data_IF_137494929316
#
_entry.id   IF_137494929316
#
_cell.length_a   1.000
_cell.length_b   1.000
_cell.length_c   1.000
_cell.angle_alpha   90.00
_cell.angle_beta   90.00
_cell.angle_gamma   90.00
#
_symmetry.space_group_name_H-M   'P 1'
#
loop_
_entity.id
_entity.type
_entity.pdbx_description
1 polymer ?
#
# COMPACT_ATOMS: atom_id res chain seq x y z
N UNK A 1 -3.72 26.09 37.69
CA UNK A 1 -3.69 24.81 37.67
C UNK A 1 -2.46 24.73 38.31
N UNK A 2 -2.24 23.83 39.60
CA UNK A 2 -1.06 23.67 40.46
C UNK A 2 -0.37 22.19 40.16
N UNK A 3 0.83 21.69 40.46
CA UNK A 3 1.24 20.81 40.32
C UNK A 3 0.55 19.44 40.62
N UNK A 4 0.55 18.72 39.48
CA UNK A 4 -0.24 17.37 39.81
C UNK A 4 -1.98 18.04 39.35
N UNK A 5 -2.07 18.38 38.76
CA UNK A 5 -3.48 18.96 38.22
C UNK A 5 -3.53 18.44 36.62
N UNK A 6 -4.41 18.04 36.06
CA UNK A 6 -4.71 17.70 34.81
C UNK A 6 -6.22 18.78 34.84
N UNK A 7 -6.03 19.68 33.58
CA UNK A 7 -7.23 20.38 33.19
C UNK A 7 -6.88 20.98 31.27
N UNK A 8 -7.78 21.71 31.29
CA UNK A 8 -8.36 22.66 29.68
C UNK A 8 -7.08 23.97 29.75
N UNK A 9 -6.81 24.14 29.09
CA UNK A 9 -5.71 25.12 28.38
C UNK A 9 -6.15 26.24 27.24
N UNK A 10 -7.26 27.27 27.38
CA UNK A 10 -7.80 28.09 26.41
C UNK A 10 -6.44 29.29 26.45
N UNK A 11 -6.08 29.21 25.17
CA UNK A 11 -5.13 30.45 24.98
C UNK A 11 -5.85 30.95 23.34
N UNK A 12 -5.15 32.26 22.97
CA UNK A 12 -5.60 32.75 21.95
C UNK A 12 -4.84 32.02 20.42
N UNK A 13 -4.37 31.00 20.28
CA UNK A 13 -3.91 30.23 19.12
C UNK A 13 -4.83 30.15 18.09
N UNK A 14 -3.97 31.17 17.33
CA UNK A 14 -4.75 31.04 15.65
C UNK A 14 -4.54 29.67 14.74
N UNK A 15 -3.44 29.24 14.30
CA UNK A 15 -3.58 27.85 13.76
C UNK A 15 -2.95 26.36 14.97
N UNK A 16 -4.14 25.50 15.09
CA UNK A 16 -3.71 24.71 15.87
C UNK A 16 -2.41 23.45 15.35
N UNK A 17 -2.27 23.86 14.25
CA UNK A 17 -0.89 23.12 13.94
C UNK A 17 0.30 23.84 14.45
N UNK A 18 0.42 24.51 15.18
CA UNK A 18 1.15 25.43 16.04
C UNK A 18 1.17 24.83 17.54
N UNK A 19 0.62 23.57 17.51
CA UNK A 19 0.82 22.63 19.14
C UNK A 19 0.29 21.42 18.74
N UNK A 20 1.61 20.78 19.21
CA UNK A 20 1.80 19.28 19.54
C UNK A 20 1.72 18.38 20.67
N UNK A 21 0.68 17.55 20.74
CA UNK A 21 1.04 16.90 21.93
C UNK A 21 2.35 16.44 22.41
N UNK A 22 2.74 17.01 23.81
CA UNK A 22 4.06 16.81 24.22
C UNK A 22 4.68 18.44 24.66
N UNK A 23 3.98 19.36 24.02
CA UNK A 23 4.49 20.55 24.29
C UNK A 23 4.49 20.66 25.45
N UNK A 24 5.43 21.71 25.75
CA UNK A 24 5.77 22.28 27.60
C UNK A 24 5.13 23.76 27.63
N UNK A 25 4.60 23.94 28.30
CA UNK A 25 3.99 25.28 28.51
C UNK A 25 4.90 26.29 29.50
N UNK A 26 5.11 27.51 29.29
CA UNK A 26 6.11 27.90 30.01
C UNK A 26 5.72 29.74 30.40
N UNK A 27 6.58 30.17 31.44
CA UNK A 27 6.12 31.13 31.78
C UNK A 27 7.16 32.48 30.87
N UNK A 28 6.43 33.27 29.76
CA UNK A 28 7.21 33.97 29.03
C UNK A 28 8.91 34.87 29.76
N UNK A 29 8.01 35.27 31.00
CA UNK A 29 9.18 35.83 32.29
C UNK A 29 9.97 34.84 32.50
N UNK A 30 9.59 33.72 32.43
CA UNK A 30 10.83 32.25 32.61
C UNK A 30 10.60 31.10 31.74
N UNK A 31 11.12 30.89 30.98
CA UNK A 31 11.17 29.94 30.08
C UNK A 31 11.60 29.15 30.55
N UNK A 32 11.63 27.84 30.33
CA UNK A 32 12.12 26.79 30.44
C UNK A 32 12.75 26.16 29.01
N UNK A 33 14.29 26.16 29.68
CA UNK A 33 15.36 26.10 28.46
C UNK A 33 15.24 25.08 27.67
N UNK A 34 14.50 23.24 27.98
CA UNK A 34 14.24 22.44 27.52
C UNK A 34 13.13 21.92 27.17
N UNK A 35 12.65 21.48 26.35
CA UNK A 35 11.26 20.72 26.97
C UNK A 35 10.94 19.57 27.91
N UNK A 36 9.93 19.08 28.57
CA UNK A 36 9.80 17.87 29.30
C UNK A 36 10.12 16.76 28.42
N UNK A 37 11.21 15.94 29.39
CA UNK A 37 11.54 14.88 28.80
C UNK A 37 9.94 13.68 28.74
N UNK A 38 10.33 12.33 27.67
CA UNK A 38 9.20 11.44 28.13
C UNK A 38 8.13 11.89 26.39
N UNK A 39 7.83 12.41 26.23
CA UNK A 39 7.11 12.47 24.82
C UNK A 39 8.49 12.42 23.48
N UNK A 40 7.55 11.44 22.41
CA UNK A 40 8.51 10.84 21.32
C UNK A 40 7.06 11.28 20.42
N UNK A 41 7.86 12.04 19.32
CA UNK A 41 7.39 12.38 18.60
C UNK A 41 7.06 11.47 17.18
N UNK A 42 6.09 10.85 17.37
CA UNK A 42 5.55 9.20 16.04
C UNK A 42 5.60 9.85 15.09
N UNK A 43 6.85 9.19 14.19
CA UNK A 43 6.78 9.60 12.72
C UNK A 43 6.21 8.22 11.69
N UNK A 44 4.91 8.95 10.94
CA UNK A 44 4.66 7.60 9.92
C UNK A 44 5.12 6.94 9.50
N UNK A 45 4.92 5.62 9.54
CA UNK A 45 5.48 4.36 8.64
C UNK A 45 5.13 3.99 7.64
N UNK A 46 3.95 4.23 7.29
CA UNK A 46 2.88 3.55 6.32
C UNK A 46 2.13 4.55 5.45
N UNK A 47 2.56 4.74 4.10
CA UNK A 47 1.87 5.63 3.76
C UNK A 47 0.87 5.18 2.38
N UNK A 48 -0.44 5.58 2.45
CA UNK A 48 -1.14 5.54 0.77
C UNK A 48 -1.37 6.55 0.55
N UNK A 49 -1.83 6.47 -0.81
CA UNK A 49 -3.01 7.52 -1.58
C UNK A 49 -4.14 7.32 -0.97
N UNK A 50 -5.44 8.38 -0.56
CA UNK A 50 -6.62 8.45 -0.28
C UNK A 50 -7.18 9.31 -1.33
N UNK A 51 -8.18 8.95 -2.42
CA UNK A 51 -8.72 9.53 -3.36
C UNK A 51 -9.93 9.16 -3.31
N UNK A 52 -11.04 10.60 -3.41
CA UNK A 52 -12.51 10.00 -3.72
C UNK A 52 -12.78 9.40 -4.90
N UNK A 53 -13.78 8.90 -5.26
CA UNK A 53 -14.78 7.84 -5.29
C UNK A 53 -15.10 9.19 -6.94
N UNK A 54 -15.64 9.78 -6.06
CA UNK A 54 -16.04 11.41 -6.81
C UNK A 54 -14.99 12.64 -6.97
N UNK A 55 -15.00 13.22 -7.81
CA UNK A 55 -13.50 14.24 -7.90
C UNK A 55 -14.16 15.66 -6.67
N UNK A 56 -15.88 15.42 -6.91
CA UNK A 56 -16.24 16.73 -6.35
C UNK A 56 -16.28 16.63 -5.10
N UNK A 57 -16.06 15.35 -4.34
CA UNK A 57 -15.61 15.36 -2.78
C UNK A 57 -13.98 15.62 -3.14
N UNK A 58 -13.33 16.12 -3.14
CA UNK A 58 -11.94 16.26 -3.62
C UNK A 58 -11.60 17.35 -1.84
N UNK A 59 -12.90 18.46 -1.78
CA UNK A 59 -12.54 19.11 -1.03
C UNK A 59 -13.00 18.95 0.55
N UNK A 60 -14.22 18.15 0.39
CA UNK A 60 -14.57 17.67 1.71
C UNK A 60 -13.96 16.76 1.95
N UNK A 61 -12.70 15.73 1.24
CA UNK A 61 -12.08 15.00 1.74
C UNK A 61 -10.97 15.52 2.91
N UNK A 62 -10.69 17.25 2.01
CA UNK A 62 -9.33 17.74 2.60
C UNK A 62 -9.87 18.43 3.90
N UNK A 63 -10.85 18.45 3.83
CA UNK A 63 -11.23 19.44 5.30
C UNK A 63 -11.69 18.62 6.37
N UNK A 64 -12.01 17.04 6.21
CA UNK A 64 -12.20 16.18 6.60
C UNK A 64 -11.05 15.32 7.47
N UNK A 65 -9.67 15.32 6.50
CA UNK A 65 -8.54 15.06 6.78
C UNK A 65 -7.97 16.00 7.97
N UNK A 66 -8.46 17.39 7.65
CA UNK A 66 -7.79 18.57 8.27
C UNK A 66 -8.08 18.18 9.85
N UNK A 67 -9.81 18.21 9.89
CA UNK A 67 -9.98 17.42 11.48
C UNK A 67 -10.05 16.32 11.95
N UNK A 68 -9.94 15.54 11.22
CA UNK A 68 -9.08 14.74 12.18
C UNK A 68 -7.78 14.78 12.18
N UNK A 69 -6.83 15.42 12.26
CA UNK A 69 -5.48 15.49 12.35
C UNK A 69 -5.67 16.68 13.56
N UNK A 70 -6.60 16.83 14.03
CA UNK A 70 -6.74 17.59 15.33
C UNK A 70 -6.55 16.71 16.34
N UNK A 71 -7.55 15.54 16.21
CA UNK A 71 -7.39 14.45 17.40
C UNK A 71 -6.63 13.46 17.21
N UNK A 72 -5.64 13.44 15.94
CA UNK A 72 -4.75 12.38 15.34
C UNK A 72 -3.70 13.25 15.48
N UNK A 73 -2.86 13.41 16.28
CA UNK A 73 -1.36 14.27 15.77
C UNK A 73 -0.40 13.53 15.06
N UNK A 74 -0.27 12.23 14.89
CA UNK A 74 0.42 11.12 13.69
C UNK A 74 0.02 11.11 12.39
N UNK A 75 -1.11 11.71 12.13
CA UNK A 75 -1.95 11.88 10.20
C UNK A 75 -1.59 13.05 10.10
N UNK A 76 -0.34 12.29 9.04
CA UNK A 76 0.20 13.58 8.12
C UNK A 76 -0.42 13.43 6.63
N UNK A 77 -0.39 14.34 5.88
CA UNK A 77 -1.19 14.53 4.74
C UNK A 77 -0.94 15.68 3.41
N UNK A 78 -0.43 15.10 2.72
CA UNK A 78 -0.17 16.02 1.67
C UNK A 78 -0.77 15.77 0.16
N UNK A 79 -1.54 17.11 -0.22
CA UNK A 79 -2.17 17.12 -1.44
C UNK A 79 -1.14 15.87 -2.64
N UNK A 80 -1.67 15.09 -3.33
CA UNK A 80 -1.68 14.28 -4.22
C UNK A 80 -2.38 14.16 -5.45
N UNK A 81 -1.57 13.51 -6.71
CA UNK A 81 -2.21 13.95 -8.10
C UNK A 81 -1.90 12.04 -8.76
N UNK A 82 -2.53 11.67 -9.21
CA UNK A 82 -2.71 10.31 -9.61
C UNK A 82 -3.19 9.96 -11.30
N UNK A 83 -2.79 9.61 -12.21
CA UNK A 83 -3.40 9.98 -13.69
C UNK A 83 -4.23 9.13 -13.60
N UNK A 84 -4.57 7.80 -13.31
CA UNK A 84 -5.59 7.10 -12.64
C UNK A 84 -6.88 7.47 -11.95
N UNK A 85 -6.34 7.84 -10.90
CA UNK A 85 -7.77 8.80 -9.89
C UNK A 85 -7.80 9.94 -9.57
N UNK A 86 -7.23 10.94 -10.25
CA UNK A 86 -7.46 12.42 -9.96
C UNK A 86 -6.36 13.10 -9.08
N UNK A 87 -7.27 13.53 -8.22
CA UNK A 87 -6.52 14.67 -7.09
C UNK A 87 -6.87 13.41 -5.63
N UNK A 88 -5.95 13.76 -4.68
CA UNK A 88 -6.12 13.16 -3.46
C UNK A 88 -5.05 13.68 -2.79
N UNK A 89 -4.56 12.94 -1.72
CA UNK A 89 -4.20 13.08 -1.00
C UNK A 89 -2.92 11.97 -0.11
N UNK A 90 -1.77 11.90 -0.31
CA UNK A 90 -0.65 11.37 0.00
C UNK A 90 -0.81 11.19 1.74
N UNK A 91 -1.06 10.16 2.86
CA UNK A 91 -1.46 10.26 3.65
C UNK A 91 -0.26 9.29 4.63
N UNK A 92 -0.03 9.80 5.62
CA UNK A 92 1.28 8.70 6.52
C UNK A 92 0.52 8.40 7.79
N UNK A 93 0.98 6.94 8.17
CA UNK A 93 -0.09 6.56 9.49
C UNK A 93 1.31 5.65 10.53
N UNK A 94 0.87 5.57 11.58
CA UNK A 94 1.64 4.88 12.42
C UNK A 94 1.73 3.30 11.83
N UNK A 95 0.64 2.92 11.45
CA UNK A 95 0.73 1.73 10.74
C UNK A 95 -0.72 1.01 10.17
N UNK A 96 -0.68 -0.26 9.84
CA UNK A 96 -2.28 -0.06 9.16
C UNK A 96 -3.28 -0.01 10.05
N UNK A 97 -3.36 -0.88 11.20
CA UNK A 97 -4.29 -0.33 12.36
C UNK A 97 -5.07 1.12 12.25
N UNK A 98 -4.11 1.75 12.56
CA UNK A 98 -3.95 3.18 12.66
C UNK A 98 -4.85 3.77 10.79
N UNK A 99 -4.39 3.43 9.87
CA UNK A 99 -5.10 3.37 8.86
C UNK A 99 -6.39 2.90 8.21
N UNK A 100 -6.68 1.58 8.57
CA UNK A 100 -7.88 1.29 8.90
C UNK A 100 -9.32 2.67 9.61
N UNK A 101 -8.65 2.63 10.72
CA UNK A 101 -9.20 3.84 11.42
C UNK A 101 -9.32 4.68 10.53
N UNK A 102 -8.38 5.41 10.24
CA UNK A 102 -8.73 7.05 9.60
C UNK A 102 -9.60 6.79 8.55
N UNK A 103 -9.63 5.34 8.21
CA UNK A 103 -10.44 5.21 6.89
C UNK A 103 -11.70 5.16 7.17
N UNK A 104 -12.21 4.00 7.69
CA UNK A 104 -13.78 4.13 8.43
C UNK A 104 -14.10 5.30 8.81
N UNK A 105 -13.61 6.11 10.11
CA UNK A 105 -13.73 7.08 10.15
C UNK A 105 -14.22 8.46 9.21
N UNK A 106 -13.37 8.35 7.99
CA UNK A 106 -13.53 8.99 6.87
C UNK A 106 -14.91 8.83 5.85
N UNK A 107 -15.35 7.59 6.21
CA UNK A 107 -16.77 7.27 5.76
C UNK A 107 -17.39 7.04 6.39
N UNK A 108 -17.52 6.89 7.38
CA UNK A 108 -18.35 6.98 8.50
C UNK A 108 -18.97 8.36 8.89
N UNK A 109 -18.18 8.93 9.46
CA UNK A 109 -18.20 10.29 9.78
C UNK A 109 -18.88 11.20 9.18
N UNK A 110 -17.34 11.27 7.54
CA UNK A 110 -18.01 11.95 6.90
C UNK A 110 -18.42 11.75 5.54
N UNK A 111 -19.28 10.63 5.30
CA UNK A 111 -20.22 10.21 4.21
C UNK A 111 -19.12 10.13 2.97
N UNK A 112 -17.76 9.75 3.02
CA UNK A 112 -17.02 9.86 2.12
C UNK A 112 -16.95 8.38 1.41
N UNK A 113 -16.70 7.84 0.05
CA UNK A 113 -16.63 7.06 -0.47
C UNK A 113 -15.02 7.14 -0.80
N UNK A 114 -13.93 6.31 -0.70
CA UNK A 114 -12.86 6.49 -1.03
C UNK A 114 -12.31 5.32 -1.19
N UNK A 115 -10.74 5.71 -2.48
CA UNK A 115 -10.35 4.35 -2.89
C UNK A 115 -8.53 4.81 -2.13
N UNK A 116 -7.89 3.64 -1.74
CA UNK A 116 -6.73 3.57 -1.07
C UNK A 116 -6.25 2.90 -2.29
N UNK A 117 -4.67 3.52 -2.16
CA UNK A 117 -3.64 2.75 -2.83
C UNK A 117 -3.37 1.98 -2.17
N UNK A 118 -2.40 1.00 -2.79
CA UNK A 118 -1.18 -0.12 -1.92
C UNK A 118 -0.79 0.53 -1.14
N UNK A 119 -0.68 0.28 0.39
CA UNK A 119 -0.05 1.18 1.31
C UNK A 119 1.54 0.99 1.43
N UNK A 120 2.51 1.83 1.62
CA UNK A 120 4.24 1.91 0.91
C UNK A 120 4.94 2.36 2.39
N UNK A 121 5.88 2.07 2.56
CA UNK A 121 7.06 2.77 3.69
C UNK A 121 8.07 3.52 2.64
N UNK A 122 8.70 4.19 3.05
CA UNK A 122 9.53 5.60 2.74
C UNK A 122 10.91 4.70 2.68
N UNK A 123 11.42 4.60 1.11
CA UNK A 123 12.35 4.12 0.83
C UNK A 123 13.46 5.11 0.40
N UNK A 124 15.02 5.24 0.96
CA UNK A 124 15.56 5.47 0.23
C UNK A 124 16.84 5.22 -0.58
N UNK A 125 16.28 6.33 -1.53
CA UNK A 125 17.02 6.17 -3.08
C UNK A 125 18.43 7.02 -3.13
N UNK A 126 19.49 5.97 -3.32
CA UNK A 126 20.68 6.92 -3.40
C UNK A 126 21.08 6.69 -4.67
N UNK A 127 21.09 8.11 -5.36
CA UNK A 127 21.41 8.56 -6.73
C UNK A 127 23.26 8.35 -7.12
N UNK A 128 23.23 8.27 -8.82
CA UNK A 128 24.55 8.29 -9.42
C UNK A 128 25.84 9.28 -8.82
N UNK A 129 24.48 10.50 -9.06
CA UNK A 129 24.94 12.00 -8.23
C UNK A 129 25.38 12.12 -6.72
N UNK A 130 25.67 11.14 -6.13
CA UNK A 130 25.38 11.02 -4.83
C UNK A 130 24.26 11.68 -3.67
N UNK A 131 23.19 12.07 -4.87
CA UNK A 131 22.04 12.66 -3.52
C UNK A 131 21.61 11.26 -3.04
N UNK A 132 20.77 11.88 -2.12
CA UNK A 132 19.46 10.58 -1.25
C UNK A 132 18.35 11.58 -1.67
N UNK A 133 17.08 10.57 -1.89
CA UNK A 133 16.08 10.84 -2.18
C UNK A 133 15.00 9.91 -0.85
N UNK A 134 13.85 10.35 -0.35
CA UNK A 134 13.26 10.03 0.51
C UNK A 134 12.08 9.68 -0.24
N UNK A 135 11.57 8.31 -0.81
CA UNK A 135 10.47 7.68 -1.77
C UNK A 135 9.62 7.24 -0.89
N UNK A 136 8.35 7.90 -0.99
CA UNK A 136 7.00 7.47 -0.45
C UNK A 136 5.75 6.98 -1.43
N UNK A 137 5.91 7.25 -2.97
CA UNK A 137 5.68 7.11 -3.64
C UNK A 137 5.71 5.98 -4.71
N UNK A 138 5.81 5.30 -4.94
CA UNK A 138 6.67 4.35 -6.36
C UNK A 138 6.27 5.13 -7.55
N UNK A 139 5.58 6.13 -7.77
CA UNK A 139 5.24 6.60 -9.26
C UNK A 139 6.47 7.54 -9.55
N UNK A 140 6.58 8.36 -8.34
CA UNK A 140 8.10 9.28 -8.03
C UNK A 140 9.50 8.71 -8.40
N UNK A 141 9.93 7.34 -8.41
CA UNK A 141 10.77 6.80 -8.87
C UNK A 141 11.35 7.02 -9.77
N UNK A 142 12.73 7.56 -9.42
CA UNK A 142 13.69 7.76 -10.61
C UNK A 142 14.30 7.00 -11.89
N UNK A 143 14.55 7.29 -12.88
CA UNK A 143 14.85 6.23 -14.02
C UNK A 143 15.85 5.64 -13.58
N UNK A 144 15.62 3.91 -14.07
CA UNK A 144 17.00 2.78 -13.09
C UNK A 144 18.49 3.50 -13.34
N UNK A 145 18.99 3.91 -14.60
CA UNK A 145 20.27 4.70 -14.62
C UNK A 145 20.45 5.48 -13.49
N UNK A 146 19.56 6.47 -12.77
CA UNK A 146 20.11 7.13 -12.07
C UNK A 146 20.13 6.49 -10.97
N UNK A 147 19.69 5.22 -10.40
CA UNK A 147 20.01 4.84 -8.93
C UNK A 147 20.80 3.70 -8.98
N UNK A 148 21.76 4.15 -7.47
CA UNK A 148 22.97 3.34 -7.04
C UNK A 148 22.89 2.36 -6.91
N UNK A 149 21.87 2.36 -5.90
CA UNK A 149 21.08 1.43 -4.73
C UNK A 149 19.66 1.87 -3.89
N UNK A 150 19.40 1.35 -2.96
CA UNK A 150 18.03 1.41 -2.60
C UNK A 150 18.19 0.63 -0.82
N UNK A 151 17.58 1.64 -0.35
CA UNK A 151 17.42 1.68 1.12
C UNK A 151 16.18 1.32 1.59
N UNK A 152 16.10 0.14 2.35
CA UNK A 152 14.33 -0.49 3.05
C UNK A 152 14.72 -0.04 4.58
N UNK A 153 13.33 0.60 5.31
CA UNK A 153 13.63 0.35 6.60
C UNK A 153 13.42 -0.96 6.97
N UNK A 154 14.14 -1.40 8.06
CA UNK A 154 14.09 -2.67 8.77
C UNK A 154 13.29 -2.25 10.25
N UNK A 155 12.96 -3.03 11.16
CA UNK A 155 12.01 -3.39 12.22
C UNK A 155 12.52 -4.11 13.19
N UNK A 156 12.76 -4.14 14.56
CA UNK A 156 13.24 -4.77 15.26
C UNK A 156 11.24 -5.49 15.78
N UNK A 157 11.53 -6.55 15.47
CA UNK A 157 10.09 -7.36 15.60
C UNK A 157 9.98 -8.56 16.30
N UNK A 158 9.42 -8.27 17.78
CA UNK A 158 8.73 -9.30 18.94
C UNK A 158 8.04 -9.89 19.18
N UNK A 159 8.21 -11.12 18.84
CA UNK A 159 7.01 -11.86 18.34
C UNK A 159 7.03 -12.66 19.63
N UNK A 160 6.09 -12.78 20.68
CA UNK A 160 5.63 -13.64 22.23
C UNK A 160 4.63 -14.88 21.70
N UNK A 161 5.12 -16.28 21.87
CA UNK A 161 3.70 -17.27 21.31
C UNK A 161 4.31 -18.28 22.12
N UNK A 162 3.41 -19.23 22.56
CA UNK A 162 3.40 -21.10 22.91
C UNK A 162 4.47 -21.25 22.25
N UNK A 163 5.21 -22.26 22.42
CA UNK A 163 6.52 -23.13 22.28
C UNK A 163 6.55 -23.99 21.10
N UNK A 164 4.31 -24.39 20.66
CA UNK A 164 4.04 -24.66 19.18
C UNK A 164 4.13 -24.43 18.72
N UNK A 165 4.36 -22.90 18.58
CA UNK A 165 4.15 -22.05 17.13
C UNK A 165 5.36 -21.75 16.65
N UNK A 166 6.35 -21.73 17.52
CA UNK A 166 7.98 -21.56 16.93
C UNK A 166 8.39 -21.76 15.90
N UNK A 167 8.10 -22.89 15.43
CA UNK A 167 8.62 -23.33 13.86
C UNK A 167 7.55 -23.27 13.08
N UNK A 168 6.83 -22.45 13.00
CA UNK A 168 5.64 -22.06 11.77
C UNK A 168 5.98 -20.71 12.08
N UNK A 169 6.34 -19.90 12.64
CA UNK A 169 6.36 -18.28 13.19
C UNK A 169 7.81 -18.22 12.25
N UNK A 170 8.73 -19.21 12.83
CA UNK A 170 10.25 -19.29 12.04
C UNK A 170 10.01 -19.27 10.64
N UNK A 171 9.26 -20.21 9.92
CA UNK A 171 9.35 -20.45 8.39
C UNK A 171 8.60 -19.05 8.13
N UNK A 172 7.54 -18.40 8.66
CA UNK A 172 6.70 -17.14 8.17
C UNK A 172 8.09 -16.09 8.63
N UNK A 173 8.85 -15.50 9.22
CA UNK A 173 9.61 -15.04 9.48
C UNK A 173 10.91 -14.82 7.82
N UNK A 174 11.11 -15.96 7.72
CA UNK A 174 12.21 -16.31 6.96
C UNK A 174 11.64 -15.65 5.55
N UNK A 175 10.30 -16.52 5.20
CA UNK A 175 9.39 -16.37 4.01
C UNK A 175 9.52 -14.45 3.98
N UNK A 176 9.04 -14.15 4.64
CA UNK A 176 9.68 -12.39 4.79
C UNK A 176 10.80 -12.11 5.48
N UNK A 177 11.59 -12.53 4.56
CA UNK A 177 13.23 -11.96 4.59
C UNK A 177 13.43 -11.64 5.93
N UNK A 178 13.14 -12.02 7.18
CA UNK A 178 13.36 -11.74 8.24
C UNK A 178 14.98 -12.15 9.18
N UNK A 179 15.57 -11.53 9.52
CA UNK A 179 17.10 -11.79 9.73
C UNK A 179 16.76 -12.01 11.62
N UNK A 180 16.90 -13.27 11.93
CA UNK A 180 17.02 -13.82 13.10
C UNK A 180 18.13 -13.14 14.31
N UNK A 181 17.46 -13.05 15.43
CA UNK A 181 18.13 -12.55 16.38
C UNK A 181 17.92 -13.10 17.77
N UNK A 182 17.26 -13.40 18.31
CA UNK A 182 17.50 -14.18 19.43
C UNK A 182 15.84 -14.65 19.49
N UNK A 183 15.87 -16.08 20.62
CA UNK A 183 15.11 -16.76 21.32
C UNK A 183 15.06 -17.22 22.63
N UNK A 184 14.06 -16.04 23.43
CA UNK A 184 14.22 -16.65 24.79
C UNK A 184 12.82 -16.99 25.78
N UNK A 185 13.15 -17.66 26.74
CA UNK A 185 11.88 -18.03 27.72
C UNK A 185 11.64 -16.64 28.21
N UNK A 186 10.15 -16.58 27.78
CA UNK A 186 9.55 -15.37 28.50
C UNK A 186 9.01 -16.40 30.03
N UNK A 187 8.31 -17.59 30.08
CA UNK A 187 7.97 -18.46 31.18
C UNK A 187 8.02 -19.89 30.64
N UNK A 188 7.53 -20.74 31.59
CA UNK A 188 7.48 -22.29 30.94
C UNK A 188 7.04 -22.97 29.62
N UNK A 189 5.63 -21.54 29.31
CA UNK A 189 5.22 -22.10 28.09
C UNK A 189 5.01 -21.06 26.87
N UNK A 190 5.82 -19.85 27.11
CA UNK A 190 5.77 -19.05 26.41
C UNK A 190 7.36 -18.65 25.88
N UNK A 191 7.37 -18.01 24.56
CA UNK A 191 9.03 -17.63 23.98
C UNK A 191 8.97 -16.38 23.59
N UNK A 192 9.89 -15.50 23.66
CA UNK A 192 9.66 -14.54 22.95
C UNK A 192 11.27 -14.76 21.57
N UNK A 193 10.80 -14.78 20.58
CA UNK A 193 11.96 -14.35 19.20
C UNK A 193 11.55 -13.13 18.93
N UNK A 194 13.13 -12.25 18.49
CA UNK A 194 13.31 -11.16 17.88
C UNK A 194 13.91 -11.63 16.37
N UNK A 195 13.18 -10.91 15.50
CA UNK A 195 13.76 -10.72 14.51
C UNK A 195 13.66 -9.13 13.90
N UNK A 196 15.03 -9.33 12.86
CA UNK A 196 14.65 -7.64 12.07
C UNK A 196 14.17 -8.10 11.08
N UNK A 197 13.13 -7.42 10.40
CA UNK A 197 11.95 -7.60 8.66
C UNK A 197 12.08 -6.02 8.33
N UNK A 198 12.11 -6.43 7.01
CA UNK A 198 11.65 -5.04 6.37
C UNK A 198 10.40 -4.71 6.30
N UNK A 199 9.93 -3.23 6.87
CA UNK A 199 8.68 -3.16 7.18
C UNK A 199 7.74 -3.74 5.91
N UNK A 200 8.30 -3.66 5.11
CA UNK A 200 7.31 -3.53 3.80
C UNK A 200 7.18 -4.60 3.59
N UNK A 201 7.45 -5.80 4.20
CA UNK A 201 6.64 -7.21 4.25
C UNK A 201 6.17 -7.14 5.07
N UNK A 202 5.96 -6.61 6.26
CA UNK A 202 5.05 -6.64 7.98
C UNK A 202 3.91 -6.49 7.19
N UNK A 203 3.91 -4.78 6.02
CA UNK A 203 2.69 -3.74 5.94
C UNK A 203 1.22 -4.61 5.03
N UNK A 204 2.11 -5.79 4.76
CA UNK A 204 1.03 -6.41 3.28
C UNK A 204 0.33 -7.32 4.86
N UNK A 205 0.64 -8.31 5.17
CA UNK A 205 -0.38 -9.46 5.36
C UNK A 205 0.49 -10.16 6.19
N UNK A 206 1.50 -9.63 7.10
CA UNK A 206 2.87 -10.71 8.49
C UNK A 206 1.39 -11.16 9.34
N UNK A 207 0.70 -10.07 9.74
CA UNK A 207 -0.04 -9.80 11.11
C UNK A 207 -1.10 -10.79 10.80
N UNK A 208 -1.83 -11.18 9.88
CA UNK A 208 -3.00 -12.04 9.64
C UNK A 208 -2.15 -13.68 9.05
N UNK A 209 -1.04 -13.69 8.57
CA UNK A 209 -0.50 -14.97 8.42
C UNK A 209 -0.11 -15.24 9.86
N UNK A 210 0.76 -14.35 10.79
CA UNK A 210 0.87 -14.93 12.12
C UNK A 210 -0.50 -15.16 13.53
N UNK A 211 -1.52 -14.34 12.67
CA UNK A 211 -2.90 -14.56 13.57
C UNK A 211 -3.24 -16.07 12.94
N UNK A 212 -3.15 -16.48 11.95
CA UNK A 212 -3.70 -17.89 11.47
C UNK A 212 -2.84 -18.92 11.65
N UNK A 213 -1.14 -19.13 11.65
CA UNK A 213 -0.47 -19.87 12.26
C UNK A 213 -0.27 -20.37 13.86
N UNK A 214 -1.07 -19.46 14.46
CA UNK A 214 -0.53 -19.18 15.71
C UNK A 214 -2.32 -19.31 16.25
N UNK A 215 -3.32 -19.51 15.80
CA UNK A 215 -4.42 -19.45 15.61
C UNK A 215 -4.87 -18.16 17.04
N UNK A 216 -4.07 -17.29 16.48
CA UNK A 216 -4.44 -15.83 17.21
C UNK A 216 -3.34 -15.74 18.76
N UNK A 217 -2.77 -16.62 19.10
CA UNK A 217 -2.01 -17.23 20.73
C UNK A 217 -0.57 -16.36 20.67
N UNK A 218 -0.38 -15.93 19.08
CA UNK A 218 1.16 -15.46 19.36
C UNK A 218 0.60 -13.01 19.45
N UNK A 219 1.50 -12.84 20.07
CA UNK A 219 1.54 -10.95 19.92
C UNK A 219 2.66 -11.12 19.31
N UNK A 220 2.26 -9.55 18.57
CA UNK A 220 3.66 -9.25 17.81
C UNK A 220 3.62 -7.45 17.87
N UNK A 221 4.76 -7.12 18.56
CA UNK A 221 5.10 -5.70 18.45
C UNK A 221 6.72 -5.35 17.85
N UNK A 222 6.79 -4.18 17.50
CA UNK A 222 8.04 -3.63 16.60
C UNK A 222 8.10 -2.33 16.76
N UNK A 223 9.51 -2.18 16.61
CA UNK A 223 9.91 -0.87 16.35
C UNK A 223 11.28 -0.50 15.40
N UNK A 224 10.96 0.72 14.55
CA UNK A 224 12.07 0.97 13.86
C UNK A 224 13.61 0.77 14.61
N UNK A 225 14.12 -0.17 13.26
CA UNK A 225 15.87 -0.81 13.50
C UNK A 225 16.44 0.30 12.89
N UNK A 226 16.69 0.49 11.53
CA UNK A 226 17.58 1.19 10.91
C UNK A 226 16.97 0.77 9.13
N UNK A 227 17.78 1.22 8.56
CA UNK A 227 18.00 1.52 6.87
C UNK A 227 18.88 -0.04 6.30
N UNK A 228 18.34 -0.37 5.42
CA UNK A 228 19.74 -1.48 5.08
C UNK A 228 19.19 -1.02 3.48
N UNK A 229 20.63 -1.94 2.59
CA UNK A 229 20.64 -1.71 1.31
C UNK A 229 19.75 -2.98 1.17
N UNK A 230 18.87 -3.13 -0.38
CA UNK A 230 18.12 -4.27 -0.79
C UNK A 230 17.91 -4.01 -1.86
N UNK A 231 17.77 -5.16 -2.85
CA UNK A 231 17.55 -5.12 -4.26
C UNK A 231 16.23 -5.25 -4.29
N UNK A 232 15.62 -4.12 -4.27
CA UNK A 232 14.37 -3.17 -4.69
C UNK A 232 14.54 -3.10 -6.31
N UNK A 233 13.07 -2.76 -6.76
CA UNK A 233 12.97 -2.73 -8.06
C UNK A 233 11.49 -2.25 -7.89
N UNK A 234 10.82 -1.01 -8.84
CA UNK A 234 9.21 -0.86 -8.84
C UNK A 234 8.45 -2.15 -9.92
N UNK A 235 7.70 -2.40 -9.43
CA UNK A 235 6.75 -3.17 -10.27
C UNK A 235 5.63 -2.52 -10.91
N UNK A 236 5.41 -1.86 -12.11
CA UNK A 236 4.57 -1.52 -12.65
C UNK A 236 3.47 -1.90 -13.19
N UNK A 237 2.18 -1.79 -13.04
CA UNK A 237 1.21 -2.52 -13.61
C UNK A 237 0.63 -2.15 -14.83
N UNK A 238 0.39 -2.60 -15.64
CA UNK A 238 0.21 -1.96 -17.52
C UNK A 238 -1.68 -2.94 -17.59
N UNK A 239 -2.61 -2.22 -17.79
CA UNK A 239 -3.78 -2.36 -18.21
C UNK A 239 -3.95 -1.96 -20.24
N UNK A 240 -4.21 -2.72 -20.71
CA UNK A 240 -4.03 -2.55 -22.49
C UNK A 240 -2.77 -2.09 -22.61
N UNK A 241 -1.79 -1.88 -22.07
CA UNK A 241 -0.46 -1.57 -22.29
C UNK A 241 -0.34 -0.06 -21.73
N UNK A 242 -1.18 0.63 -20.71
CA UNK A 242 -0.87 1.63 -20.32
C UNK A 242 -0.82 1.58 -18.97
N UNK A 243 0.39 2.02 -18.33
CA UNK A 243 1.01 1.77 -16.76
C UNK A 243 -0.16 2.54 -15.92
N UNK A 244 -1.09 2.04 -14.78
CA UNK A 244 -2.06 2.25 -14.02
C UNK A 244 -1.01 2.46 -12.88
N UNK A 245 -0.68 3.94 -12.78
CA UNK A 245 0.03 4.24 -11.37
C UNK A 245 -0.27 3.95 -10.59
N UNK A 246 -1.28 4.14 -9.70
CA UNK A 246 -1.68 4.08 -8.85
C UNK A 246 -1.77 2.39 -8.06
N UNK A 247 -1.64 1.55 -8.94
CA UNK A 247 -1.17 -0.07 -8.86
C UNK A 247 0.36 -0.43 -8.79
N UNK A 248 1.41 0.50 -9.14
CA UNK A 248 2.75 0.66 -8.90
C UNK A 248 3.47 0.21 -7.60
N UNK A 249 4.26 -0.77 -7.38
CA UNK A 249 4.62 -1.07 -5.63
C UNK A 249 6.08 -1.02 -6.07
N UNK A 250 6.87 -0.93 -4.95
CA UNK A 250 8.39 -1.07 -4.69
C UNK A 250 8.18 -2.47 -3.82
N UNK A 251 8.86 -3.67 -4.47
CA UNK A 251 8.72 -4.61 -4.56
C UNK A 251 10.37 -5.75 -4.10
N UNK A 252 10.82 -6.73 -3.58
CA UNK A 252 12.02 -7.02 -3.67
C UNK A 252 12.08 -7.78 -5.01
N UNK A 253 13.15 -7.55 -5.95
CA UNK A 253 13.25 -7.91 -7.10
C UNK A 253 12.84 -9.21 -7.80
N UNK A 254 13.89 -10.36 -6.55
CA UNK A 254 14.17 -11.79 -6.97
C UNK A 254 12.45 -12.33 -6.57
N UNK A 255 11.37 -11.74 -5.93
CA UNK A 255 10.32 -12.26 -5.90
C UNK A 255 9.41 -11.60 -6.69
N UNK A 256 9.77 -10.92 -7.53
CA UNK A 256 8.82 -9.98 -8.65
C UNK A 256 8.06 -10.75 -9.58
N UNK A 257 8.59 -11.58 -9.92
CA UNK A 257 7.56 -12.84 -11.43
C UNK A 257 6.38 -13.47 -10.56
N UNK A 258 6.37 -14.03 -9.31
CA UNK A 258 5.51 -14.07 -8.36
C UNK A 258 4.46 -13.16 -7.77
N UNK A 259 5.14 -12.09 -7.17
CA UNK A 259 4.14 -10.98 -6.85
C UNK A 259 3.83 -10.19 -7.83
N UNK A 260 4.25 -9.90 -9.24
CA UNK A 260 3.63 -9.74 -10.06
C UNK A 260 2.48 -10.71 -10.49
N UNK A 261 2.62 -11.96 -10.56
CA UNK A 261 1.27 -12.56 -11.08
C UNK A 261 0.15 -12.83 -10.25
N UNK A 262 0.71 -12.87 -8.61
CA UNK A 262 -0.16 -12.97 -7.91
C UNK A 262 -1.36 -11.67 -8.33
N UNK A 263 -0.76 -10.29 -8.16
CA UNK A 263 -1.78 -8.74 -8.45
C UNK A 263 -2.14 -9.24 -9.58
N UNK A 264 -1.63 -9.42 -10.69
CA UNK A 264 -2.06 -9.64 -12.22
C UNK A 264 -3.45 -10.51 -11.95
N UNK A 265 -3.09 -11.49 -11.94
CA UNK A 265 -4.22 -12.50 -11.39
C UNK A 265 -5.64 -12.28 -11.04
N UNK A 266 -5.23 -11.21 -9.61
CA UNK A 266 -6.13 -11.13 -8.93
C UNK A 266 -6.72 -9.87 -9.55
N UNK A 267 -6.52 -8.56 -10.09
CA UNK A 267 -6.75 -7.95 -10.92
C UNK A 267 -7.68 -8.31 -12.08
N UNK A 268 -7.23 -9.36 -12.60
CA UNK A 268 -8.65 -10.51 -13.42
C UNK A 268 -9.36 -11.01 -13.09
N UNK A 269 -9.77 -10.89 -11.84
CA UNK A 269 -11.26 -11.39 -11.01
C UNK A 269 -12.21 -10.28 -10.93
N UNK A 270 -11.58 -9.40 -11.07
CA UNK A 270 -11.79 -7.77 -10.44
C UNK A 270 -12.32 -7.10 -12.02
N UNK A 271 -11.80 -6.78 -12.85
CA UNK A 271 -11.95 -6.59 -13.94
C UNK A 271 -13.32 -6.87 -14.99
N UNK A 272 -14.31 -6.49 -15.29
CA UNK A 272 -15.27 -7.22 -15.92
C UNK A 272 -15.07 -7.26 -16.97
N UNK A 273 -15.42 -8.38 -18.11
CA UNK A 273 -15.36 -8.86 -19.32
C UNK A 273 -16.14 -7.31 -20.47
N UNK A 274 -15.15 -6.62 -21.50
CA UNK A 274 -15.66 -6.19 -21.88
C UNK A 274 -15.37 -6.69 -23.79
N UNK A 275 -16.28 -5.97 -24.37
CA UNK A 275 -15.99 -6.29 -26.29
C UNK A 275 -15.13 -6.22 -26.53
N UNK A 276 -13.35 -5.81 -25.74
CA UNK A 276 -12.22 -6.62 -26.27
C UNK A 276 -11.40 -7.33 -25.24
N UNK A 277 -10.47 -7.62 -25.74
CA UNK A 277 -9.45 -8.41 -24.72
C UNK A 277 -8.94 -7.09 -24.18
N UNK A 278 -8.68 -7.38 -22.79
CA UNK A 278 -7.69 -6.54 -22.01
C UNK A 278 -6.43 -7.12 -21.45
N UNK A 279 -5.52 -6.78 -22.21
CA UNK A 279 -3.97 -7.54 -21.32
C UNK A 279 -3.79 -6.76 -20.25
N UNK A 280 -3.50 -7.24 -18.75
CA UNK A 280 -3.01 -7.13 -18.04
C UNK A 280 -1.53 -7.53 -17.38
N UNK A 281 -0.78 -6.82 -17.44
CA UNK A 281 0.88 -7.16 -17.55
C UNK A 281 1.34 -6.41 -15.75
N UNK A 282 2.24 -7.17 -15.69
CA UNK A 282 3.13 -6.75 -14.75
C UNK A 282 4.64 -6.25 -15.35
N UNK A 283 5.51 -5.70 -14.97
CA UNK A 283 6.69 -5.06 -15.59
C UNK A 283 7.14 -4.82 -14.63
N UNK A 284 8.69 -4.93 -14.67
CA UNK A 284 9.66 -4.29 -14.19
C UNK A 284 10.67 -3.42 -14.95
N UNK A 285 11.37 -2.24 -14.67
CA UNK A 285 12.02 -1.42 -15.49
C UNK A 285 11.85 -1.70 -17.29
N UNK A 286 10.64 -1.47 -16.99
CA UNK A 286 10.19 -1.69 -18.66
C UNK A 286 9.87 -3.13 -19.18
N UNK A 287 10.43 -4.17 -18.35
CA UNK A 287 10.31 -5.69 -18.87
C UNK A 287 9.31 -6.32 -18.16
N UNK A 288 8.28 -7.00 -19.50
CA UNK A 288 6.80 -7.33 -18.97
C UNK A 288 7.56 -8.99 -17.86
N UNK A 289 7.46 -9.34 -16.89
CA UNK A 289 7.64 -10.51 -15.95
C UNK A 289 6.44 -11.50 -16.03
N UNK A 290 5.29 -10.91 -15.98
CA UNK A 290 3.80 -11.44 -15.93
C UNK A 290 2.96 -11.14 -17.00
N UNK A 291 2.09 -12.11 -17.29
CA UNK A 291 0.77 -11.51 -18.08
C UNK A 291 -0.25 -12.45 -17.87
N UNK A 292 -1.70 -11.93 -17.95
CA UNK A 292 -2.72 -12.38 -17.75
C UNK A 292 -3.69 -11.60 -19.37
N UNK A 293 -4.70 -11.98 -19.19
CA UNK A 293 -5.53 -11.65 -20.06
C UNK A 293 -6.94 -11.81 -19.76
N UNK A 294 -8.05 -10.41 -19.76
CA UNK A 294 -9.23 -11.06 -19.46
C UNK A 294 -10.10 -11.03 -21.01
N UNK A 295 -10.36 -11.97 -21.10
CA UNK A 295 -11.32 -12.68 -22.49
C UNK A 295 -12.28 -11.50 -22.56
N UNK A 296 -12.25 -11.65 -24.07
CA UNK A 296 -13.75 -10.32 -24.35
C UNK A 296 -14.70 -10.89 -24.44
N UNK A 297 -15.81 -10.50 -24.09
CA UNK A 297 -17.33 -10.68 -24.52
C UNK A 297 -17.58 -11.54 -26.30
N UNK A 298 -17.62 -12.64 -26.15
CA UNK A 298 -18.39 -13.59 -27.56
C UNK A 298 -20.15 -13.48 -27.71
N UNK A 299 -19.98 -12.47 -28.84
CA UNK A 299 -21.54 -12.81 -29.30
C UNK A 299 -21.18 -13.71 -30.53
N UNK A 300 -22.02 -14.64 -30.04
CA UNK A 300 -22.75 -15.72 -31.25
C UNK A 300 -23.06 -15.28 -32.53
N UNK A 301 -21.90 -14.70 -33.43
CA UNK A 301 -22.40 -14.13 -34.72
C UNK A 301 -22.36 -15.41 -35.84
N UNK A 302 -22.53 -16.43 -35.58
CA UNK A 302 -23.09 -17.75 -36.29
C UNK A 302 -24.13 -18.55 -35.98
N UNK A 303 -24.95 -17.92 -34.61
CA UNK A 303 -25.94 -18.53 -34.44
C UNK A 303 -26.96 -18.78 -35.68
N UNK A 304 -27.50 -17.57 -36.41
CA UNK A 304 -27.91 -17.10 -37.34
C UNK A 304 -27.97 -18.26 -38.92
N UNK A 305 -26.67 -18.85 -38.96
CA UNK A 305 -25.54 -19.48 -40.17
C UNK A 305 -26.58 -20.70 -39.99
N UNK A 306 -27.72 -20.91 -40.25
CA UNK A 306 -28.30 -22.42 -40.73
C UNK A 306 -27.38 -22.77 -42.34
N UNK A 307 -27.14 -23.70 -42.28
CA UNK A 307 -26.05 -24.24 -43.21
C UNK A 307 -24.86 -24.75 -43.46
N UNK A 308 -24.30 -25.50 -44.64
CA UNK A 308 -22.67 -25.59 -44.35
C UNK A 308 -21.77 -24.62 -45.03
N UNK A 309 -22.27 -23.53 -45.32
CA UNK A 309 -21.18 -22.22 -46.21
C UNK A 309 -19.81 -21.44 -44.91
N UNK A 310 -19.02 -22.18 -45.14
CA UNK A 310 -17.35 -22.29 -44.36
C UNK A 310 -16.80 -20.94 -44.73
N UNK A 311 -17.41 -20.77 -45.58
CA UNK A 311 -16.81 -19.07 -45.98
C UNK A 311 -17.56 -18.13 -45.68
N UNK A 312 -19.02 -18.10 -45.93
CA UNK A 312 -19.66 -17.26 -45.00
C UNK A 312 -19.19 -17.15 -43.31
N UNK A 313 -18.86 -18.67 -43.00
CA UNK A 313 -18.77 -18.89 -41.38
C UNK A 313 -16.97 -17.54 -40.82
N UNK A 314 -16.66 -18.01 -41.99
CA UNK A 314 -15.10 -17.65 -42.16
C UNK A 314 -15.32 -15.94 -41.80
N UNK A 315 -15.99 -15.34 -43.01
CA UNK A 315 -15.91 -14.15 -43.14
C UNK A 315 -16.94 -13.18 -41.82
N UNK A 316 -18.06 -13.80 -41.37
CA UNK A 316 -18.36 -13.40 -40.15
C UNK A 316 -17.23 -13.03 -38.52
N UNK A 317 -16.38 -14.47 -39.03
CA UNK A 317 -15.67 -14.51 -37.63
C UNK A 317 -14.30 -13.39 -37.76
N UNK A 318 -13.81 -13.49 -39.08
CA UNK A 318 -13.28 -12.03 -39.60
C UNK A 318 -13.63 -10.93 -39.16
N UNK A 319 -14.43 -10.71 -39.73
CA UNK A 319 -14.95 -9.30 -39.29
C UNK A 319 -15.26 -8.97 -37.79
N UNK A 320 -15.54 -9.62 -37.12
CA UNK A 320 -15.94 -9.60 -35.12
C UNK A 320 -14.78 -9.47 -34.76
N UNK A 321 -13.26 -10.14 -34.98
CA UNK A 321 -12.17 -10.20 -35.24
C UNK A 321 -11.99 -8.70 -35.62
N UNK A 322 -11.75 -8.15 -36.67
CA UNK A 322 -11.33 -7.04 -36.96
C UNK A 322 -11.72 -6.00 -36.41
N UNK A 323 -13.01 -6.00 -35.72
CA UNK A 323 -13.79 -4.91 -35.24
C UNK A 323 -13.79 -5.38 -34.02
N UNK A 324 -12.99 -6.19 -32.94
CA UNK A 324 -12.86 -6.28 -31.36
C UNK A 324 -11.16 -5.54 -31.56
N UNK A 325 -10.26 -5.60 -32.81
CA UNK A 325 -9.08 -5.20 -33.02
C UNK A 325 -9.02 -3.37 -33.13
N UNK A 326 -10.22 -3.36 -33.41
CA UNK A 326 -10.59 -1.70 -34.12
C UNK A 326 -10.40 -1.29 -32.21
N UNK A 327 -11.65 -1.68 -31.77
CA UNK A 327 -12.46 -1.18 -30.76
C UNK A 327 -11.33 -1.37 -29.23
N UNK A 328 -10.14 -2.45 -29.30
CA UNK A 328 -9.29 -2.16 -28.36
C UNK A 328 -8.24 -1.25 -28.86
N UNK A 329 -8.06 -0.33 -29.85
CA UNK A 329 -7.56 0.86 -29.91
C UNK A 329 -7.84 2.16 -29.59
N UNK A 330 -9.42 2.12 -29.18
CA UNK A 330 -10.33 3.29 -28.92
C UNK A 330 -10.75 3.02 -27.64
N UNK A 331 -11.00 1.97 -27.26
CA UNK A 331 -11.59 1.62 -25.52
C UNK A 331 -10.36 2.04 -24.48
N UNK A 332 -11.20 2.54 -23.28
CA UNK A 332 -10.16 3.02 -22.63
C UNK A 332 -10.88 1.80 -21.40
N UNK A 333 -9.85 1.09 -20.38
CA UNK A 333 -10.38 0.55 -20.17
C UNK A 333 -10.27 1.53 -18.32
N UNK A 334 -11.85 1.17 -17.83
CA UNK A 334 -12.04 1.67 -16.56
C UNK A 334 -11.55 0.38 -15.29
N UNK A 335 -10.79 1.20 -14.37
CA UNK A 335 -10.62 0.17 -13.28
C UNK A 335 -11.69 0.37 -11.90
N UNK A 336 -11.62 -0.64 -12.02
CA UNK A 336 -12.96 -0.48 -10.91
C UNK A 336 -12.32 -0.58 -9.51
N UNK A 337 -12.91 0.41 -8.80
CA UNK A 337 -12.38 0.63 -7.21
C UNK A 337 -12.03 -0.94 -6.18
N UNK A 338 -12.58 -1.88 -6.63
CA UNK A 338 -12.36 -3.18 -6.23
C UNK A 338 -10.88 -3.64 -6.57
N UNK A 339 -10.47 -3.15 -8.05
CA UNK A 339 -9.11 -3.81 -7.95
C UNK A 339 -8.16 -2.90 -7.30
N UNK A 340 -8.32 -1.84 -7.06
CA UNK A 340 -7.63 -0.94 -5.64
C UNK A 340 -6.99 -1.88 -4.54
N UNK A 341 -8.02 -2.30 -3.93
CA UNK A 341 -8.36 -3.33 -2.81
C UNK A 341 -7.77 -4.38 -2.93
N UNK A 342 -8.04 -5.27 -4.47
CA UNK A 342 -7.73 -6.46 -4.43
C UNK A 342 -6.14 -6.76 -4.27
N UNK A 343 -5.29 -5.44 -4.71
CA UNK A 343 -3.84 -5.36 -4.04
C UNK A 343 -3.66 -5.54 -2.53
N UNK A 344 -4.32 -4.90 -1.73
CA UNK A 344 -4.34 -5.25 -0.38
C UNK A 344 -4.12 -7.00 0.28
N UNK A 345 -4.96 -7.38 -0.70
CA UNK A 345 -5.47 -9.40 -0.20
C UNK A 345 -4.44 -9.99 -1.16
N UNK A 346 -3.62 -9.75 -1.20
CA UNK A 346 -2.88 -10.83 -2.04
C UNK A 346 -2.17 -11.85 -2.17
N UNK A 347 -2.50 -12.45 -1.04
CA UNK A 347 -1.73 -13.38 -0.47
C UNK A 347 -2.82 -14.56 0.33
N UNK A 348 -4.12 -14.32 -0.27
CA UNK A 348 -5.27 -15.20 -0.12
C UNK A 348 -5.29 -16.04 -1.51
N UNK A 349 -4.41 -15.89 -2.67
CA UNK A 349 -4.53 -16.43 -3.51
C UNK A 349 -3.88 -18.04 -3.37
N UNK A 350 -4.55 -19.18 -3.01
CA UNK A 350 -4.19 -20.69 -2.77
C UNK A 350 -3.93 -20.77 -4.10
N UNK A 351 -2.68 -21.72 -4.96
CA UNK A 351 -2.85 -22.08 -6.00
C UNK A 351 -4.15 -22.96 -6.74
#
# INVERSE_FOLDING_TARGET
MTVGQVGYICAQIKDIRDVHPGDTVTLVKNPAEKPLPGYKIMNPMVFCGLYPVDSDDYLALKDALEKLSLNDASLQFVAETSQALGFGFRCGFLGLLNMDIVQERLEREYNLNLILTAPSVIYKVHLTDGSVIDLDNPSKMPEASRISFIEEPYVRASIMTPKEYVGPIMELCQEKRGIYENLEYFDETRMVMTYELPLSEIVYNFFDKLKSYTKGYASFDYEYSSYKKGDLAKLDILLNGQIVDALSSIIYRPDGYHRGLAVIRRIKQVIPRQQFEIPIQAAIGGKVVARCDVKAVRKDVLAKCYGGDISRKKKLLDKQKEGKKRMKKVGSVEVPQEAFMSILKIDDVED
#
